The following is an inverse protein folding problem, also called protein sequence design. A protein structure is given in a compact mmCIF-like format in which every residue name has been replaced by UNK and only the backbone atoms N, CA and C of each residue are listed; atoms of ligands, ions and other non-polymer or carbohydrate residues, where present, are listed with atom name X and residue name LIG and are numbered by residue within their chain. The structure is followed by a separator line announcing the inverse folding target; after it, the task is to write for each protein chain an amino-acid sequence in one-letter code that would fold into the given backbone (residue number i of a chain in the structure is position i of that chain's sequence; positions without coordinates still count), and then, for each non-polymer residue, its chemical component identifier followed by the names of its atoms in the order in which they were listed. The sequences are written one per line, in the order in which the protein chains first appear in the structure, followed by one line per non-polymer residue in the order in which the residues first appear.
data_IF_905094639742
#
_entry.id   IF_905094639742
#
_cell.length_a   1.000
_cell.length_b   1.000
_cell.length_c   1.000
_cell.angle_alpha   90.00
_cell.angle_beta   90.00
_cell.angle_gamma   90.00
#
_symmetry.space_group_name_H-M   'P 1'
#
loop_
_entity.id
_entity.type
_entity.pdbx_description
1 polymer ?
#
# COMPACT_ATOMS: atom_id res chain seq x y z
N UNK A 1 4.87 -3.75 -32.68
CA UNK A 1 4.58 -2.59 -31.73
C UNK A 1 4.33 -3.57 -31.03
N UNK A 2 4.65 -3.83 -29.20
CA UNK A 2 4.06 -4.40 -28.34
C UNK A 2 2.87 -3.45 -27.59
N UNK A 3 1.68 -3.38 -27.70
CA UNK A 3 0.68 -3.00 -26.95
C UNK A 3 -0.17 -3.87 -25.36
N UNK A 4 0.66 -3.16 -24.71
CA UNK A 4 0.50 -3.98 -23.12
C UNK A 4 -1.30 -3.29 -22.34
N UNK A 5 -2.59 -4.02 -22.88
CA UNK A 5 -3.79 -3.07 -22.15
C UNK A 5 -4.73 -4.47 -21.47
N UNK A 6 -5.36 -4.06 -20.43
CA UNK A 6 -6.80 -4.63 -20.28
C UNK A 6 -7.88 -4.23 -20.77
N UNK A 7 -8.49 -5.62 -21.33
CA UNK A 7 -9.76 -5.02 -22.26
C UNK A 7 -11.22 -5.31 -21.65
N UNK A 8 -11.34 -4.83 -20.66
CA UNK A 8 -12.74 -4.63 -19.75
C UNK A 8 -13.79 -4.89 -20.66
N UNK A 9 -13.78 -4.50 -22.08
CA UNK A 9 -15.03 -4.90 -22.99
C UNK A 9 -14.71 -6.18 -24.19
N UNK A 10 -15.05 -6.57 -25.25
CA UNK A 10 -14.89 -6.57 -26.40
C UNK A 10 -14.71 -5.75 -27.39
N UNK A 11 -14.12 -5.76 -28.28
CA UNK A 11 -13.72 -4.22 -29.44
C UNK A 11 -12.94 -2.99 -28.65
N UNK A 12 -12.68 -2.92 -27.69
CA UNK A 12 -11.78 -1.72 -27.03
C UNK A 12 -10.14 -2.13 -27.26
N UNK A 13 -9.38 -1.47 -27.98
CA UNK A 13 -8.35 -0.72 -28.78
C UNK A 13 -7.48 -0.06 -28.03
N UNK A 14 -7.84 0.16 -27.07
CA UNK A 14 -7.31 0.93 -26.06
C UNK A 14 -7.45 0.75 -24.33
N UNK A 15 -6.30 0.29 -23.39
CA UNK A 15 -6.79 0.26 -22.11
C UNK A 15 -7.29 1.77 -21.20
N UNK A 16 -8.41 1.14 -20.20
CA UNK A 16 -8.14 2.53 -19.01
C UNK A 16 -7.59 2.54 -18.41
N UNK A 17 -6.80 3.73 -18.20
CA UNK A 17 -5.78 3.92 -17.05
C UNK A 17 -6.23 3.02 -15.47
N UNK A 18 -5.64 2.33 -15.30
CA UNK A 18 -6.02 1.84 -14.10
C UNK A 18 -6.87 2.94 -12.91
N UNK A 19 -5.75 4.36 -12.62
CA UNK A 19 -6.33 5.13 -11.60
C UNK A 19 -7.62 5.96 -11.60
N UNK A 20 -8.03 5.66 -13.33
CA UNK A 20 -9.53 6.50 -13.78
C UNK A 20 -10.51 7.11 -12.84
N UNK A 21 -10.75 5.47 -12.16
CA UNK A 21 -12.17 5.79 -11.55
C UNK A 21 -11.98 6.18 -9.83
N UNK A 22 -10.89 6.42 -9.76
CA UNK A 22 -10.17 7.19 -8.33
C UNK A 22 -9.58 8.37 -8.48
N UNK A 23 -9.11 8.82 -9.74
CA UNK A 23 -8.86 10.36 -9.93
C UNK A 23 -9.33 11.43 -9.40
N UNK A 24 -10.42 11.47 -9.78
CA UNK A 24 -11.49 12.70 -8.79
C UNK A 24 -12.13 12.60 -7.38
N UNK A 25 -12.05 11.05 -6.46
CA UNK A 25 -11.80 11.10 -5.21
C UNK A 25 -10.82 11.53 -4.83
N UNK A 26 -9.66 10.77 -5.62
CA UNK A 26 -8.16 11.07 -4.46
C UNK A 26 -7.92 13.00 -4.78
N UNK A 27 -8.46 13.69 -6.13
CA UNK A 27 -8.93 15.33 -6.02
C UNK A 27 -9.54 15.89 -4.87
N UNK A 28 -10.77 15.42 -4.62
CA UNK A 28 -11.65 15.63 -3.97
C UNK A 28 -11.22 15.41 -2.52
N UNK A 29 -10.42 14.37 -1.99
CA UNK A 29 -9.75 14.49 -1.13
C UNK A 29 -8.57 15.62 -0.80
N UNK A 30 -7.78 15.81 -1.44
CA UNK A 30 -6.92 16.73 -1.48
C UNK A 30 -7.35 18.05 -1.36
N UNK A 31 -8.33 18.11 -1.56
CA UNK A 31 -9.18 19.47 -1.70
C UNK A 31 -9.56 19.56 -0.23
N UNK A 32 -10.21 19.02 0.35
CA UNK A 32 -11.24 18.62 1.53
C UNK A 32 -9.70 18.82 3.01
N UNK A 33 -8.56 17.97 2.42
CA UNK A 33 -7.69 18.07 3.48
C UNK A 33 -7.02 19.35 3.29
N UNK A 34 -6.66 20.28 2.04
CA UNK A 34 -6.49 21.41 2.10
C UNK A 34 -7.27 22.36 3.32
N UNK A 35 -8.10 22.68 2.38
CA UNK A 35 -9.64 23.41 3.29
C UNK A 35 -9.55 23.41 4.60
N UNK A 36 -9.52 21.98 5.03
CA UNK A 36 -9.71 21.19 6.78
C UNK A 36 -8.25 22.37 6.75
N UNK A 37 -7.15 21.81 6.92
CA UNK A 37 -5.53 22.79 6.84
C UNK A 37 -6.12 24.34 7.22
N UNK A 38 -6.72 24.92 6.06
CA UNK A 38 -6.61 26.43 6.11
C UNK A 38 -7.60 26.59 7.05
N UNK A 39 -8.67 26.05 7.23
CA UNK A 39 -9.82 26.51 8.23
C UNK A 39 -9.59 26.09 9.89
N UNK A 40 -8.13 25.10 10.09
CA UNK A 40 -7.57 25.01 11.37
C UNK A 40 -6.56 26.00 11.53
N UNK A 41 -5.59 26.50 10.64
CA UNK A 41 -4.89 27.71 10.61
C UNK A 41 -5.58 28.99 11.27
N UNK A 42 -7.02 28.82 10.51
CA UNK A 42 -7.85 30.75 10.32
C UNK A 42 -7.90 30.48 11.81
N UNK A 43 -8.47 29.12 12.55
CA UNK A 43 -9.69 28.71 13.75
C UNK A 43 -8.41 29.58 15.18
N UNK A 44 -6.94 29.26 14.60
CA UNK A 44 -6.08 29.71 15.40
C UNK A 44 -5.70 30.84 15.81
N UNK A 45 -6.30 31.68 14.39
CA UNK A 45 -6.20 32.99 14.17
C UNK A 45 -7.01 33.61 15.38
N UNK A 46 -8.44 33.51 15.08
CA UNK A 46 -9.70 33.87 15.47
C UNK A 46 -10.10 33.29 16.57
N UNK A 47 -9.93 34.29 17.91
CA UNK A 47 -10.57 33.70 19.72
C UNK A 47 -11.65 34.71 19.30
N UNK A 48 -11.61 35.96 19.29
CA UNK A 48 -12.35 37.00 19.26
C UNK A 48 -13.68 37.38 18.32
N UNK A 49 -14.71 37.71 18.54
CA UNK A 49 -15.32 38.95 17.68
C UNK A 49 -16.00 39.98 18.46
N UNK A 50 -15.64 40.77 17.98
CA UNK A 50 -16.94 42.25 19.07
C UNK A 50 -17.96 42.52 18.34
N UNK A 51 -19.03 42.36 19.25
CA UNK A 51 -20.65 42.41 18.75
C UNK A 51 -20.51 43.76 19.39
N UNK A 52 -20.78 44.60 17.96
CA UNK A 52 -21.86 46.13 18.75
C UNK A 52 -22.95 46.20 18.66
N UNK A 53 -23.73 45.89 20.25
CA UNK A 53 -25.04 46.42 20.01
C UNK A 53 -25.48 47.59 19.04
N UNK A 54 -26.58 47.75 18.68
CA UNK A 54 -26.91 48.87 17.47
C UNK A 54 -27.86 49.47 18.57
N UNK A 55 -27.11 50.47 19.31
CA UNK A 55 -27.66 51.35 20.38
C UNK A 55 -28.28 52.49 19.42
N UNK A 56 -29.38 53.36 19.79
CA UNK A 56 -29.89 54.15 19.44
C UNK A 56 -28.80 55.59 19.58
N UNK A 57 -27.72 55.25 19.00
CA UNK A 57 -26.54 57.02 19.04
C UNK A 57 -26.68 57.62 17.53
N UNK A 58 -26.38 58.61 18.00
CA UNK A 58 -26.00 59.38 17.16
C UNK A 58 -25.23 59.38 15.92
N UNK A 59 -25.71 59.17 14.71
CA UNK A 59 -24.72 59.35 13.72
C UNK A 59 -23.21 59.82 13.83
N UNK A 60 -23.04 60.39 14.49
CA UNK A 60 -21.97 61.34 14.70
C UNK A 60 -20.66 61.20 15.48
N UNK A 61 -21.11 60.21 16.47
CA UNK A 61 -20.05 59.43 17.58
C UNK A 61 -19.25 58.95 16.75
N UNK A 62 -18.11 59.16 17.01
CA UNK A 62 -16.54 58.68 16.15
C UNK A 62 -17.06 57.47 17.01
N UNK A 63 -16.73 56.03 15.72
CA UNK A 63 -16.54 54.90 16.45
C UNK A 63 -14.99 54.52 16.95
N UNK A 64 -15.12 54.38 18.34
CA UNK A 64 -13.62 54.60 19.39
C UNK A 64 -12.41 54.56 18.42
N UNK A 65 -11.59 54.99 18.78
CA UNK A 65 -10.53 54.29 18.25
C UNK A 65 -9.39 54.14 18.82
N UNK A 66 -9.01 52.58 18.00
CA UNK A 66 -8.32 51.29 18.65
C UNK A 66 -6.62 52.02 19.19
N UNK A 67 -6.42 51.87 19.98
CA UNK A 67 -5.25 52.10 20.65
C UNK A 67 -4.13 51.51 20.33
N UNK A 68 -3.41 51.56 18.81
CA UNK A 68 -2.41 50.41 18.27
C UNK A 68 -2.16 51.06 17.01
N UNK A 69 -3.04 51.55 16.23
CA UNK A 69 -3.22 52.14 14.89
C UNK A 69 -2.04 52.78 14.57
N UNK A 70 -1.15 52.50 13.55
CA UNK A 70 -0.71 54.12 13.09
C UNK A 70 -1.62 54.19 11.72
N UNK A 71 -1.62 55.64 11.98
CA UNK A 71 -2.56 55.96 11.18
C UNK A 71 -3.57 55.85 9.67
N UNK A 72 -4.78 56.37 10.09
CA UNK A 72 -5.46 56.27 9.00
C UNK A 72 -4.92 56.86 8.29
N UNK A 73 -5.13 55.99 6.35
CA UNK A 73 -5.12 56.40 4.92
C UNK A 73 -6.13 55.80 4.58
N UNK A 74 -6.94 57.03 4.31
CA UNK A 74 -7.85 56.55 3.73
C UNK A 74 -8.70 54.95 2.83
N UNK A 75 -9.84 54.83 3.24
CA UNK A 75 -11.18 53.96 3.20
C UNK A 75 -10.50 52.46 3.08
N UNK A 76 -11.16 52.16 4.12
CA UNK A 76 -11.86 50.19 4.70
C UNK A 76 -10.81 50.00 5.86
N UNK A 77 -11.60 49.89 7.16
CA UNK A 77 -10.52 49.31 8.28
C UNK A 77 -10.49 48.09 8.33
N UNK A 78 -9.12 48.03 7.14
CA UNK A 78 -8.24 46.68 7.47
C UNK A 78 -7.85 46.73 9.29
N UNK A 79 -8.73 46.16 9.97
CA UNK A 79 -8.12 45.08 11.00
C UNK A 79 -7.05 44.27 10.94
N UNK A 80 -5.78 44.81 10.92
CA UNK A 80 -4.96 43.54 11.02
C UNK A 80 -4.50 43.47 12.16
N UNK A 81 -5.65 41.69 12.09
CA UNK A 81 -5.18 41.05 13.07
C UNK A 81 -3.55 40.27 13.35
N UNK A 82 -2.91 40.88 14.18
CA UNK A 82 -1.49 40.42 14.74
C UNK A 82 -1.38 39.02 15.32
N UNK A 83 -0.22 38.09 15.82
CA UNK A 83 -0.70 36.87 16.17
C UNK A 83 -0.16 37.83 17.73
N UNK A 84 -0.69 37.30 18.45
CA UNK A 84 -1.69 38.04 19.93
C UNK A 84 -2.37 39.63 20.17
N UNK A 85 -3.30 39.70 19.39
CA UNK A 85 -3.78 40.94 19.32
C UNK A 85 -4.50 41.02 20.50
N UNK A 86 -4.22 41.96 21.64
CA UNK A 86 -6.11 41.97 22.49
C UNK A 86 -6.17 43.13 21.72
N UNK A 87 -7.66 43.39 21.83
CA UNK A 87 -8.40 44.52 21.48
C UNK A 87 -9.10 44.73 22.69
N UNK A 88 -9.20 46.17 23.14
CA UNK A 88 -10.13 46.75 24.07
C UNK A 88 -11.56 47.29 23.76
N UNK A 89 -12.27 46.60 24.41
CA UNK A 89 -14.36 46.76 24.14
C UNK A 89 -14.53 48.23 24.67
N UNK A 90 -14.89 49.11 23.89
CA UNK A 90 -16.02 49.98 24.01
C UNK A 90 -17.27 49.66 25.26
N UNK A 91 -17.89 50.90 25.80
CA UNK A 91 -18.79 50.87 26.38
C UNK A 91 -20.28 50.31 25.63
N UNK A 92 -21.08 48.84 25.79
CA UNK A 92 -22.06 48.71 24.85
C UNK A 92 -21.70 47.55 23.93
N UNK A 93 -20.19 46.87 23.49
CA UNK A 93 -19.67 45.94 23.06
C UNK A 93 -19.49 44.50 23.64
N UNK A 94 -19.65 43.90 22.77
CA UNK A 94 -19.88 41.87 23.41
C UNK A 94 -18.83 41.14 23.08
N UNK A 95 -17.80 40.87 23.75
CA UNK A 95 -16.87 39.68 23.59
C UNK A 95 -17.87 38.53 23.03
N UNK A 96 -18.09 38.40 21.68
CA UNK A 96 -18.42 36.59 21.85
C UNK A 96 -17.51 35.78 21.17
N UNK A 97 -17.07 34.31 21.79
CA UNK A 97 -16.06 33.36 21.48
C UNK A 97 -16.76 32.56 20.14
N UNK A 98 -16.07 33.12 18.88
CA UNK A 98 -16.74 32.00 18.02
C UNK A 98 -15.49 30.54 18.41
N UNK A 99 -16.86 29.78 18.84
CA UNK A 99 -15.87 28.25 18.98
C UNK A 99 -16.21 27.46 17.79
N UNK A 100 -14.87 27.18 16.96
CA UNK A 100 -14.85 27.27 15.39
C UNK A 100 -15.06 25.69 15.18
N UNK A 101 -15.73 24.94 16.85
CA UNK A 101 -15.70 23.60 16.56
C UNK A 101 -14.34 22.75 16.17
N UNK A 102 -13.47 23.10 16.56
CA UNK A 102 -12.16 22.29 15.94
C UNK A 102 -11.20 22.16 17.61
N UNK A 103 -10.73 20.94 17.34
CA UNK A 103 -10.59 20.12 16.11
C UNK A 103 -11.92 19.25 15.52
N UNK A 104 -11.75 19.04 13.93
CA UNK A 104 -13.11 18.75 13.48
C UNK A 104 -12.90 16.76 13.89
N UNK A 105 -13.82 16.07 14.82
CA UNK A 105 -14.18 14.92 15.06
C UNK A 105 -14.36 13.89 13.64
N UNK A 106 -14.90 14.33 13.14
CA UNK A 106 -15.27 13.53 11.85
C UNK A 106 -14.59 13.80 10.18
N UNK A 107 -13.24 14.75 10.56
CA UNK A 107 -12.46 14.26 9.79
C UNK A 107 -11.31 13.08 9.30
N UNK A 108 -11.58 12.37 10.66
CA UNK A 108 -10.55 11.27 10.47
C UNK A 108 -11.79 9.92 9.51
N UNK A 109 -12.82 10.05 10.41
CA UNK A 109 -13.84 9.07 9.86
C UNK A 109 -14.34 9.51 8.26
N UNK A 110 -14.25 10.46 7.98
CA UNK A 110 -14.82 11.16 6.47
C UNK A 110 -13.53 10.26 5.84
N UNK A 111 -12.36 11.32 6.42
CA UNK A 111 -11.14 10.24 5.44
C UNK A 111 -11.18 9.10 4.84
N UNK A 112 -11.43 8.54 6.19
CA UNK A 112 -11.24 6.83 5.92
C UNK A 112 -11.75 6.47 5.12
N UNK A 113 -13.79 6.57 5.00
CA UNK A 113 -14.63 6.40 4.64
C UNK A 113 -14.12 6.85 3.21
N UNK A 114 -13.81 7.65 2.34
CA UNK A 114 -12.92 8.12 1.02
C UNK A 114 -11.63 7.29 0.64
N UNK A 115 -11.20 6.73 1.48
CA UNK A 115 -9.87 5.92 1.22
C UNK A 115 -10.37 4.39 1.33
N UNK A 116 -11.76 4.31 1.40
CA UNK A 116 -11.82 2.90 1.57
C UNK A 116 -12.97 3.09 0.23
N UNK A 117 -13.68 3.67 -0.25
CA UNK A 117 -13.97 3.50 -1.71
C UNK A 117 -12.77 3.45 -2.38
N UNK A 118 -11.78 4.55 -2.61
CA UNK A 118 -10.77 4.30 -3.47
C UNK A 118 -10.21 2.86 -3.26
N UNK A 119 -9.89 2.28 -2.00
CA UNK A 119 -9.51 0.49 -1.64
C UNK A 119 -10.29 -0.10 -2.68
N UNK A 120 -11.78 0.03 -2.20
CA UNK A 120 -12.68 -0.70 -3.15
C UNK A 120 -12.27 -0.42 -4.71
N UNK A 121 -12.32 0.32 -5.25
CA UNK A 121 -12.41 0.67 -6.72
C UNK A 121 -10.98 0.32 -7.43
N UNK A 122 -9.75 0.25 -6.28
CA UNK A 122 -8.70 -0.50 -6.82
C UNK A 122 -8.48 -1.73 -6.37
N UNK A 123 -9.22 -2.67 -5.76
CA UNK A 123 -9.73 -4.10 -5.04
C UNK A 123 -8.74 -3.96 -3.78
N UNK A 124 -7.90 -3.32 -3.35
CA UNK A 124 -7.09 -3.04 -2.27
C UNK A 124 -7.52 -2.62 -0.91
N UNK A 125 -7.72 -3.63 -0.15
CA UNK A 125 -7.62 -3.52 1.55
C UNK A 125 -7.35 -2.13 1.85
N UNK A 126 -8.11 -1.27 2.97
CA UNK A 126 -7.61 -0.27 3.37
C UNK A 126 -6.28 -0.31 3.94
N UNK A 127 -6.23 -1.12 5.01
CA UNK A 127 -4.60 -1.44 5.69
C UNK A 127 -3.90 -1.50 5.19
N UNK A 128 -4.17 -2.28 3.63
CA UNK A 128 -2.59 -1.95 3.17
C UNK A 128 -2.53 -0.81 2.25
N UNK A 129 -3.82 -0.04 2.05
CA UNK A 129 -3.41 1.28 1.29
C UNK A 129 -3.16 2.13 2.19
N UNK A 130 -3.49 2.82 3.28
CA UNK A 130 -2.97 3.47 4.06
C UNK A 130 -1.31 2.77 5.27
N UNK A 131 -0.89 1.81 4.80
CA UNK A 131 0.11 1.02 5.17
C UNK A 131 -0.06 1.03 6.69
N UNK A 132 -1.15 1.26 7.00
CA UNK A 132 -1.86 0.73 9.12
C UNK A 132 -2.34 -0.22 9.53
N UNK A 133 -1.94 -1.34 10.04
CA UNK A 133 -2.74 -2.16 10.62
C UNK A 133 -2.68 -2.09 12.09
N UNK A 134 -4.18 -1.27 12.68
CA UNK A 134 -4.20 -1.36 14.07
C UNK A 134 -5.57 -2.70 14.24
N UNK A 135 -5.62 -3.90 13.09
CA UNK A 135 -6.92 -4.64 13.65
C UNK A 135 -5.87 -5.73 14.39
N UNK A 136 -6.39 -7.01 14.70
CA UNK A 136 -6.11 -8.09 15.04
C UNK A 136 -4.84 -8.87 14.01
N UNK A 137 -3.80 -9.63 14.30
CA UNK A 137 -3.09 -10.41 13.65
C UNK A 137 -3.91 -10.93 12.34
N UNK A 138 -5.24 -11.69 13.28
CA UNK A 138 -5.67 -12.64 11.79
C UNK A 138 -6.20 -11.83 10.85
N UNK A 139 -6.87 -10.30 11.09
CA UNK A 139 -7.65 -9.62 10.42
C UNK A 139 -6.54 -9.07 9.57
N UNK A 140 -5.10 -8.47 10.04
CA UNK A 140 -4.33 -8.22 9.17
C UNK A 140 -3.81 -9.10 8.23
N UNK A 141 -3.88 -10.68 8.33
CA UNK A 141 -3.60 -11.88 7.96
C UNK A 141 -4.39 -11.84 6.41
N UNK A 142 -5.69 -12.09 6.53
CA UNK A 142 -6.70 -12.14 5.93
C UNK A 142 -6.58 -10.54 4.93
N UNK A 143 -6.81 -9.66 5.32
CA UNK A 143 -6.42 -8.20 4.68
C UNK A 143 -5.23 -8.52 3.72
N UNK A 144 -4.09 -8.99 4.42
CA UNK A 144 -2.73 -9.00 3.08
C UNK A 144 -3.13 -10.61 2.46
N UNK A 145 -3.71 -11.40 2.53
CA UNK A 145 -3.94 -12.46 1.73
C UNK A 145 -4.84 -12.13 0.23
N UNK A 146 -5.38 -11.23 1.02
CA UNK A 146 -6.40 -10.44 -0.18
C UNK A 146 -6.08 -9.70 -1.22
N UNK A 147 -5.43 -8.90 -0.31
CA UNK A 147 -4.45 -8.04 -1.90
C UNK A 147 -3.17 -9.08 -2.15
N UNK A 148 -2.64 -10.37 -1.31
CA UNK A 148 -1.95 -11.26 -1.98
C UNK A 148 -2.69 -11.83 -3.48
N UNK A 149 -3.76 -12.09 -3.64
CA UNK A 149 -4.57 -12.90 -4.61
C UNK A 149 -4.63 -11.66 -5.75
N UNK A 150 -4.84 -10.39 -5.37
CA UNK A 150 -5.02 -9.37 -6.81
C UNK A 150 -3.52 -9.32 -7.31
N UNK A 151 -2.75 -9.08 -6.19
CA UNK A 151 -0.94 -9.02 -7.15
C UNK A 151 -0.97 -10.35 -7.96
N UNK A 152 -0.82 -11.47 -7.36
CA UNK A 152 -1.03 -12.66 -7.91
C UNK A 152 -1.60 -12.27 -9.58
N UNK A 153 -2.90 -12.28 -9.61
CA UNK A 153 -3.68 -12.26 -10.87
C UNK A 153 -3.30 -10.94 -11.83
N UNK A 154 -2.87 -9.92 -11.18
CA UNK A 154 -2.21 -8.79 -11.96
C UNK A 154 -0.98 -9.45 -12.89
N UNK A 155 0.02 -10.14 -11.91
CA UNK A 155 1.31 -10.82 -12.00
C UNK A 155 1.36 -11.51 -13.43
N UNK A 156 0.57 -12.88 -13.58
CA UNK A 156 0.05 -12.94 -14.17
C UNK A 156 -0.36 -12.39 -15.56
N UNK A 157 -1.24 -11.26 -15.43
CA UNK A 157 -1.65 -10.94 -16.60
C UNK A 157 -0.44 -10.22 -17.73
N UNK A 158 0.44 -9.52 -16.53
CA UNK A 158 1.84 -9.05 -17.05
C UNK A 158 2.79 -10.45 -17.58
N UNK A 159 3.01 -11.31 -16.78
CA UNK A 159 3.90 -11.85 -17.29
C UNK A 159 2.71 -12.86 -19.00
N UNK A 160 2.26 -13.21 -19.04
CA UNK A 160 0.99 -13.61 -19.91
C UNK A 160 1.57 -12.60 -21.18
N UNK A 161 0.69 -11.33 -21.03
CA UNK A 161 0.64 -10.14 -22.04
C UNK A 161 1.89 -9.65 -22.43
N UNK A 162 2.68 -9.49 -21.56
CA UNK A 162 4.02 -8.57 -21.64
C UNK A 162 5.63 -10.11 -22.30
N UNK A 163 5.83 -10.64 -20.70
CA UNK A 163 6.54 -11.26 -20.48
C UNK A 163 6.97 -12.35 -21.68
N UNK A 164 5.52 -12.84 -21.83
CA UNK A 164 5.54 -14.36 -22.68
C UNK A 164 5.64 -14.16 -24.30
N UNK A 165 5.30 -12.98 -24.52
CA UNK A 165 5.65 -12.60 -26.28
C UNK A 165 7.33 -12.24 -26.22
N UNK A 166 7.58 -11.74 -25.72
CA UNK A 166 9.08 -11.28 -25.42
C UNK A 166 9.87 -12.28 -25.28
N UNK A 167 9.50 -13.31 -24.40
CA UNK A 167 10.40 -14.74 -24.25
C UNK A 167 10.56 -15.53 -25.80
N UNK A 168 9.15 -15.42 -25.99
CA UNK A 168 9.10 -16.09 -27.59
C UNK A 168 9.57 -15.36 -28.83
N UNK A 169 9.49 -14.24 -28.67
CA UNK A 169 10.30 -14.03 -29.82
C UNK A 169 11.94 -13.66 -29.82
N UNK A 170 12.37 -13.72 -28.64
CA UNK A 170 13.73 -13.88 -28.31
C UNK A 170 14.12 -15.54 -28.20
N UNK A 171 13.20 -16.47 -27.70
CA UNK A 171 13.59 -17.90 -27.99
C UNK A 171 13.79 -17.67 -29.58
N UNK A 172 12.64 -17.66 -30.58
CA UNK A 172 12.29 -17.67 -32.08
C UNK A 172 14.29 -17.18 -32.95
N UNK A 173 14.36 -15.79 -32.02
CA UNK A 173 15.83 -15.12 -33.01
C UNK A 173 17.37 -16.30 -31.95
N UNK A 174 16.79 -16.87 -31.15
CA UNK A 174 18.09 -17.93 -30.07
C UNK A 174 18.56 -18.84 -30.78
N UNK A 175 17.10 -19.70 -31.16
CA UNK A 175 17.03 -20.84 -32.12
C UNK A 175 17.52 -20.62 -33.52
N UNK A 176 17.16 -19.39 -34.19
CA UNK A 176 17.37 -19.08 -35.39
C UNK A 176 19.17 -19.12 -35.56
N UNK A 177 19.94 -18.67 -34.54
CA UNK A 177 21.08 -17.98 -34.75
C UNK A 177 21.55 -19.08 -34.73
N UNK A 178 20.90 -20.29 -33.85
CA UNK A 178 21.70 -21.49 -33.38
C UNK A 178 22.42 -21.58 -31.86
N UNK A 179 22.09 -20.69 -30.69
CA UNK A 179 22.12 -20.49 -29.68
C UNK A 179 21.93 -21.52 -28.94
N UNK A 180 20.75 -21.90 -29.16
CA UNK A 180 19.77 -23.03 -28.70
C UNK A 180 19.12 -23.94 -29.58
N UNK A 181 19.54 -25.11 -29.54
CA UNK A 181 19.01 -26.46 -29.81
C UNK A 181 17.59 -26.71 -29.89
N UNK A 182 16.86 -26.25 -30.91
CA UNK A 182 15.14 -26.61 -30.46
C UNK A 182 14.70 -27.43 -32.31
N UNK A 183 14.94 -28.95 -32.60
CA UNK A 183 14.77 -29.70 -33.71
C UNK A 183 13.09 -29.13 -33.85
N UNK A 184 12.39 -29.24 -34.99
CA UNK A 184 11.31 -28.82 -35.11
C UNK A 184 10.27 -27.42 -34.47
N UNK A 185 11.45 -26.44 -34.09
CA UNK A 185 10.96 -25.43 -33.57
C UNK A 185 9.61 -24.53 -34.61
N UNK A 186 10.53 -24.62 -35.93
CA UNK A 186 9.90 -23.54 -36.63
C UNK A 186 9.01 -25.09 -37.78
N UNK A 187 9.05 -26.01 -37.92
CA UNK A 187 8.31 -26.79 -38.62
C UNK A 187 6.74 -27.00 -38.11
N UNK A 188 6.91 -27.05 -37.05
CA UNK A 188 5.74 -27.66 -35.96
C UNK A 188 4.93 -26.73 -35.06
N UNK A 189 4.07 -25.81 -34.69
CA UNK A 189 3.43 -25.05 -34.17
C UNK A 189 3.44 -25.76 -32.67
N UNK A 190 3.58 -27.05 -32.59
CA UNK A 190 3.08 -27.95 -30.98
C UNK A 190 4.26 -28.14 -30.71
N UNK A 191 5.24 -28.01 -31.90
CA UNK A 191 6.44 -28.05 -30.74
C UNK A 191 7.04 -26.64 -30.23
N UNK A 192 6.79 -25.77 -31.36
CA UNK A 192 7.45 -24.32 -30.72
C UNK A 192 6.50 -24.35 -29.61
N UNK A 193 5.00 -24.40 -29.26
CA UNK A 193 4.73 -23.97 -27.82
C UNK A 193 5.21 -25.19 -27.31
N UNK A 194 5.50 -25.92 -27.59
CA UNK A 194 6.34 -27.23 -26.14
C UNK A 194 8.21 -26.22 -25.43
N UNK A 195 8.49 -25.88 -26.50
CA UNK A 195 9.62 -24.79 -25.69
C UNK A 195 9.22 -24.09 -25.72
N UNK A 196 8.28 -23.00 -25.77
CA UNK A 196 7.89 -21.71 -25.51
C UNK A 196 7.50 -21.76 -23.92
N UNK A 197 6.68 -23.07 -23.16
CA UNK A 197 6.40 -22.88 -22.19
C UNK A 197 7.70 -22.56 -21.38
N UNK A 198 7.11 -21.46 -20.61
CA UNK A 198 7.64 -20.87 -19.14
C UNK A 198 7.08 -20.63 -17.91
N UNK A 199 7.99 -20.99 -16.91
CA UNK A 199 7.09 -20.64 -15.82
C UNK A 199 7.60 -19.06 -14.84
N UNK A 200 6.43 -18.33 -14.71
CA UNK A 200 6.88 -16.93 -14.22
C UNK A 200 6.90 -17.23 -12.98
N UNK A 201 8.33 -17.27 -12.28
CA UNK A 201 8.45 -17.25 -10.88
C UNK A 201 8.38 -15.71 -10.46
N UNK A 202 7.94 -15.57 -8.88
CA UNK A 202 8.17 -14.14 -8.41
C UNK A 202 8.11 -14.01 -7.04
N UNK A 203 8.46 -13.11 -6.03
CA UNK A 203 8.45 -13.22 -4.94
C UNK A 203 7.21 -13.59 -4.16
N UNK A 204 7.28 -14.26 -3.29
CA UNK A 204 6.09 -14.77 -2.55
C UNK A 204 4.97 -13.35 -1.63
N UNK A 205 4.04 -14.01 -0.93
CA UNK A 205 3.63 -12.56 0.16
C UNK A 205 4.02 -12.27 1.19
N UNK A 206 5.47 -12.88 1.59
CA UNK A 206 6.17 -12.50 2.58
C UNK A 206 5.72 -13.58 4.07
N UNK A 207 6.57 -13.76 4.99
CA UNK A 207 5.77 -15.00 6.29
C UNK A 207 5.33 -13.55 7.54
N UNK A 208 4.64 -13.88 8.08
CA UNK A 208 4.28 -13.05 9.35
C UNK A 208 4.95 -13.85 10.27
N UNK A 209 4.44 -14.84 10.01
CA UNK A 209 4.93 -15.83 11.23
C UNK A 209 5.72 -16.91 10.92
N UNK A 210 7.15 -17.64 10.64
CA UNK A 210 7.44 -17.88 9.29
C UNK A 210 7.57 -19.41 10.23
N UNK A 211 7.90 -19.91 11.60
CA UNK A 211 7.43 -20.60 11.80
C UNK A 211 6.55 -21.67 11.72
N UNK A 212 5.40 -20.80 11.51
CA UNK A 212 4.23 -21.82 11.65
C UNK A 212 3.38 -22.25 9.76
N UNK A 213 4.63 -20.79 9.21
CA UNK A 213 3.86 -21.42 7.69
C UNK A 213 5.00 -22.58 7.58
N UNK A 214 5.99 -23.19 7.92
CA UNK A 214 7.24 -24.03 7.29
C UNK A 214 6.60 -24.91 8.06
N UNK A 215 6.03 -25.34 9.46
CA UNK A 215 5.30 -26.34 9.94
C UNK A 215 4.23 -27.01 8.83
N UNK A 216 3.45 -25.81 8.69
CA UNK A 216 2.07 -25.58 7.98
C UNK A 216 2.53 -26.33 6.25
N UNK A 217 3.81 -25.86 5.83
CA UNK A 217 4.14 -26.19 4.51
C UNK A 217 4.72 -27.54 5.00
N UNK A 218 5.21 -28.18 5.48
CA UNK A 218 5.84 -29.40 6.11
C UNK A 218 4.65 -30.55 6.05
N UNK A 219 3.92 -30.16 7.20
CA UNK A 219 2.71 -31.23 6.91
C UNK A 219 1.84 -31.35 5.83
N UNK A 220 1.85 -30.39 5.05
CA UNK A 220 0.98 -30.38 3.85
C UNK A 220 2.14 -31.49 2.93
N UNK A 221 3.03 -31.65 3.13
CA UNK A 221 3.85 -32.24 2.06
C UNK A 221 4.02 -33.61 2.78
N UNK A 222 3.98 -33.51 3.81
CA UNK A 222 4.10 -34.82 4.60
C UNK A 222 2.54 -35.78 4.46
N UNK A 223 1.47 -34.91 4.23
CA UNK A 223 0.40 -35.75 4.24
C UNK A 223 -0.09 -36.00 2.52
N UNK A 224 0.70 -35.90 1.64
CA UNK A 224 0.74 -35.08 0.19
C UNK A 224 -0.49 -34.26 -0.32
N UNK A 225 -1.14 -33.34 0.29
CA UNK A 225 -1.80 -32.29 -0.38
C UNK A 225 -1.00 -31.54 -0.62
N UNK A 226 0.27 -31.69 -0.86
CA UNK A 226 1.12 -30.18 -1.73
C UNK A 226 2.35 -30.74 -2.24
N UNK A 227 3.63 -30.24 -2.49
CA UNK A 227 5.21 -30.45 -3.12
C UNK A 227 5.74 -29.51 -3.13
N UNK A 228 6.95 -29.82 -2.98
CA UNK A 228 8.00 -29.01 -2.59
C UNK A 228 8.55 -27.81 -3.63
N UNK A 229 7.79 -27.79 -4.98
CA UNK A 229 7.49 -27.04 -5.90
C UNK A 229 6.77 -25.79 -5.25
N UNK A 230 5.47 -26.07 -5.49
CA UNK A 230 4.46 -25.69 -4.86
C UNK A 230 4.74 -24.48 -3.41
N UNK A 231 5.42 -25.52 -2.77
CA UNK A 231 5.79 -24.61 -1.65
C UNK A 231 6.75 -23.56 -1.65
N UNK A 232 7.62 -23.92 -2.27
CA UNK A 232 8.70 -22.92 -2.40
C UNK A 232 8.23 -21.55 -2.94
N UNK A 233 7.64 -21.88 -4.49
CA UNK A 233 6.78 -20.80 -4.56
C UNK A 233 5.81 -19.97 -4.23
N UNK A 234 5.27 -20.45 -3.40
CA UNK A 234 4.32 -19.60 -2.61
C UNK A 234 4.71 -19.22 -1.52
N UNK A 235 5.79 -19.65 -0.65
CA UNK A 235 6.91 -18.77 0.55
C UNK A 235 7.64 -18.00 -0.39
N UNK A 236 8.15 -18.03 -0.74
CA UNK A 236 9.93 -17.66 -1.58
C UNK A 236 9.58 -17.01 -2.78
N UNK A 237 8.68 -17.45 -3.54
CA UNK A 237 8.85 -17.55 -4.89
C UNK A 237 10.44 -18.15 -5.74
N UNK A 238 10.54 -18.73 -5.34
CA UNK A 238 11.97 -19.51 -5.42
C UNK A 238 12.01 -20.51 -6.60
N UNK A 239 12.33 -20.80 -7.43
CA UNK A 239 12.70 -22.20 -7.93
C UNK A 239 12.85 -23.20 -7.15
N UNK A 240 12.18 -24.43 -6.47
CA UNK A 240 12.79 -25.36 -5.62
C UNK A 240 14.07 -26.55 -6.39
N UNK A 241 14.27 -26.25 -7.70
CA UNK A 241 15.18 -27.06 -7.93
C UNK A 241 16.38 -26.22 -7.94
N UNK A 242 16.55 -25.23 -8.05
CA UNK A 242 17.90 -24.28 -8.16
C UNK A 242 17.91 -24.34 -6.01
N UNK A 243 17.11 -24.18 -6.01
CA UNK A 243 17.50 -24.41 -4.45
C UNK A 243 17.64 -25.34 -3.67
N UNK A 244 17.17 -27.04 -4.22
CA UNK A 244 17.92 -28.05 -4.11
C UNK A 244 19.39 -28.34 -4.19
N UNK A 245 19.55 -27.94 -5.37
CA UNK A 245 21.34 -28.01 -5.82
C UNK A 245 21.92 -27.34 -5.28
N UNK A 246 21.77 -25.94 -5.06
CA UNK A 246 22.67 -25.15 -3.86
C UNK A 246 23.19 -25.67 -3.29
N UNK A 247 21.48 -26.15 -2.30
CA UNK A 247 21.68 -27.12 -0.55
C UNK A 247 22.26 -27.92 -0.64
N UNK A 248 22.86 -28.81 -2.29
CA UNK A 248 23.70 -30.08 -1.86
C UNK A 248 24.93 -29.60 -2.24
N UNK A 249 25.21 -28.52 -3.16
CA UNK A 249 26.63 -27.69 -3.01
C UNK A 249 27.16 -27.30 -1.66
N UNK A 250 26.51 -26.69 -0.72
CA UNK A 250 26.51 -26.24 0.23
C UNK A 250 26.55 -27.29 1.32
N UNK A 251 26.02 -28.72 1.45
CA UNK A 251 26.54 -30.11 2.46
C UNK A 251 27.52 -30.49 1.94
N UNK A 252 27.69 -30.33 0.71
CA UNK A 252 29.05 -31.22 0.56
C UNK A 252 30.38 -30.08 0.64
N UNK A 253 30.13 -28.89 0.58
CA UNK A 253 31.08 -27.74 0.78
C UNK A 253 31.10 -28.00 2.57
N UNK A 254 30.43 -28.71 3.55
CA UNK A 254 30.40 -28.33 4.54
C UNK A 254 30.70 -29.56 5.25
N UNK A 255 30.85 -30.69 4.42
CA UNK A 255 31.44 -31.91 4.59
C UNK A 255 33.06 -32.00 4.35
N UNK A 256 33.11 -31.20 3.56
CA UNK A 256 34.34 -31.01 2.69
C UNK A 256 35.10 -29.83 4.17
N UNK A 257 34.54 -29.31 4.18
CA UNK A 257 35.22 -28.19 5.55
C UNK A 257 35.66 -28.81 7.08
N UNK A 258 35.05 -30.28 7.30
CA UNK A 258 34.48 -30.73 8.44
C UNK A 258 33.42 -29.83 9.11
N UNK A 259 32.87 -29.10 8.87
CA UNK A 259 31.78 -28.35 9.29
C UNK A 259 30.19 -29.64 9.87
N UNK A 260 30.95 -30.06 11.28
CA UNK A 260 30.23 -31.77 10.99
C UNK A 260 28.43 -31.41 11.81
N UNK A 261 28.08 -29.75 11.68
CA UNK A 261 26.67 -29.54 12.40
C UNK A 261 26.17 -29.33 11.40
N UNK A 262 25.25 -30.07 10.72
CA UNK A 262 24.23 -29.65 9.95
C UNK A 262 22.89 -29.08 11.24
N UNK A 263 22.32 -27.77 10.94
CA UNK A 263 21.31 -26.78 11.72
C UNK A 263 20.48 -27.33 11.55
N UNK A 264 19.92 -28.72 11.33
CA UNK A 264 18.53 -29.98 10.98
C UNK A 264 18.74 -30.82 11.95
N UNK A 265 19.94 -30.54 12.18
CA UNK A 265 20.44 -32.25 12.94
C UNK A 265 20.60 -32.03 14.98
N UNK A 266 20.38 -30.25 14.84
CA UNK A 266 20.39 -29.59 16.55
C UNK A 266 18.85 -29.45 16.46
N UNK A 267 17.85 -29.06 15.93
CA UNK A 267 17.18 -29.06 16.22
C UNK A 267 15.94 -30.27 16.38
N UNK A 268 16.36 -31.36 15.63
CA UNK A 268 15.92 -32.73 16.22
C UNK A 268 16.45 -33.37 17.36
N UNK A 269 17.80 -33.29 17.95
CA UNK A 269 18.26 -33.36 19.10
C UNK A 269 17.33 -32.38 20.48
N UNK A 270 17.09 -31.46 19.99
CA UNK A 270 16.56 -30.73 21.54
C UNK A 270 15.33 -30.89 22.07
N UNK A 271 14.71 -31.26 20.45
CA UNK A 271 13.12 -31.78 20.46
C UNK A 271 13.12 -33.39 21.17
N UNK A 272 14.18 -34.51 21.62
CA UNK A 272 14.52 -35.58 21.98
C UNK A 272 14.60 -35.71 23.73
N UNK A 273 15.35 -34.98 23.99
CA UNK A 273 15.50 -34.53 25.54
C UNK A 273 14.62 -33.84 26.36
N UNK A 274 13.76 -32.89 25.64
CA UNK A 274 12.46 -32.20 26.56
C UNK A 274 11.37 -33.14 26.66
N UNK A 275 11.76 -34.76 26.39
CA UNK A 275 10.43 -35.21 26.50
C UNK A 275 10.83 -36.66 27.82
N UNK A 276 12.17 -36.40 28.29
CA UNK A 276 12.12 -37.42 28.92
C UNK A 276 12.03 -36.95 30.85
N UNK A 277 11.57 -35.82 30.80
CA UNK A 277 11.73 -34.43 32.00
C UNK A 277 10.48 -34.66 33.28
N UNK A 278 9.24 -35.52 31.99
CA UNK A 278 8.03 -35.22 32.57
C UNK A 278 7.19 -36.43 33.28
N UNK A 279 7.82 -37.46 33.60
CA UNK A 279 7.65 -38.97 34.10
C UNK A 279 8.78 -39.66 35.06
N UNK A 280 8.61 -38.59 36.47
CA UNK A 280 9.53 -38.80 36.98
C UNK A 280 9.03 -38.39 38.68
#
# INVERSE_FOLDING_TARGET
MLQVFESLRPGFRRGVPYLAPVIESLKQLGRYTEAELMAAVVSGMFTVFIERAQGDGDPNEDPGSFVGSPQAGDGADEMSLGYRAVGFLNAGEKAGSVNPGRPNAQFDPFVKSILTQIGVALQLPLEVLIKHFAASYSASRAARLKAWRFFRVRRRWIACEFCQPIYEAWLAEAVSIGRISAPGFFLDPAIRFAYSQVEWLGDGPGSIDPLREVSAAEKKIQVGLSNLKKECAALDGSDWRKTTIQRGEEVTLRRNLKLDVDPLDVVVADSSEASDDDEA
#
